data_IF_574414844516
#
_entry.id   IF_574414844516
#
_cell.length_a   1.000
_cell.length_b   1.000
_cell.length_c   1.000
_cell.angle_alpha   90.00
_cell.angle_beta   90.00
_cell.angle_gamma   90.00
#
_symmetry.space_group_name_H-M   'P 1'
#
loop_
_entity.id
_entity.type
_entity.pdbx_description
1 polymer ?
#
# COMPACT_ATOMS: atom_id res chain seq x y z
N UNK A 1 4.87 39.51 15.63
CA UNK A 1 6.56 39.73 15.01
C UNK A 1 6.80 38.57 14.14
N UNK A 2 6.62 38.76 12.63
CA UNK A 2 6.26 38.18 11.73
C UNK A 2 7.94 37.56 10.89
N UNK A 3 8.15 36.47 10.57
CA UNK A 3 9.50 36.39 9.77
C UNK A 3 9.40 34.87 8.92
N UNK A 4 8.86 35.12 7.52
CA UNK A 4 9.34 35.78 6.65
C UNK A 4 10.46 34.82 5.77
N UNK A 5 9.98 34.06 5.10
CA UNK A 5 11.04 32.90 4.78
C UNK A 5 10.46 32.72 3.38
N UNK A 6 11.07 33.26 2.20
CA UNK A 6 10.87 33.35 0.69
C UNK A 6 11.29 32.17 0.31
N UNK A 7 10.56 31.08 -0.99
CA UNK A 7 10.93 30.19 -1.97
C UNK A 7 12.16 30.83 -2.72
N UNK A 8 13.39 29.86 -2.64
CA UNK A 8 13.99 29.92 -4.11
C UNK A 8 13.46 29.44 -5.48
N UNK A 9 12.85 30.32 -6.24
CA UNK A 9 12.72 29.92 -7.76
C UNK A 9 13.69 29.23 -8.36
N UNK A 10 13.75 27.87 -8.73
CA UNK A 10 14.46 26.85 -9.90
C UNK A 10 14.77 27.35 -10.81
N UNK A 11 15.26 28.14 -11.37
CA UNK A 11 15.44 28.63 -12.52
C UNK A 11 16.21 27.36 -13.36
N UNK A 12 15.17 27.64 -14.69
CA UNK A 12 15.22 26.59 -15.59
C UNK A 12 16.30 26.23 -16.55
N UNK A 13 16.28 24.92 -17.04
CA UNK A 13 17.26 24.56 -17.98
C UNK A 13 16.80 24.03 -19.24
N UNK A 14 17.54 24.47 -20.09
CA UNK A 14 16.99 24.69 -21.85
C UNK A 14 17.44 23.11 -22.13
N UNK A 15 16.80 23.03 -22.90
CA UNK A 15 16.67 21.23 -23.64
C UNK A 15 17.41 21.38 -24.75
N UNK A 16 18.46 20.94 -24.92
CA UNK A 16 19.70 20.63 -25.77
C UNK A 16 18.54 19.93 -26.84
N UNK A 17 17.74 20.13 -28.17
CA UNK A 17 17.90 19.66 -28.90
C UNK A 17 18.66 19.00 -29.78
N UNK A 18 19.65 18.22 -29.11
CA UNK A 18 21.06 17.62 -30.39
C UNK A 18 20.18 17.31 -31.54
N UNK A 19 20.12 17.80 -32.28
CA UNK A 19 19.84 17.84 -34.05
C UNK A 19 20.95 16.90 -34.37
N UNK A 20 20.84 15.34 -34.35
CA UNK A 20 21.47 14.38 -35.71
C UNK A 20 21.33 14.76 -36.93
N UNK A 21 22.06 15.64 -37.89
CA UNK A 21 22.55 15.22 -39.35
C UNK A 21 21.82 14.17 -39.79
N UNK A 22 21.15 14.30 -40.55
CA UNK A 22 20.51 13.20 -41.73
C UNK A 22 21.55 13.67 -43.03
N UNK A 23 23.00 12.82 -42.71
CA UNK A 23 23.34 12.67 -44.14
C UNK A 23 23.04 10.70 -44.29
N UNK A 24 22.65 10.52 -45.65
CA UNK A 24 23.55 10.50 -46.65
C UNK A 24 22.28 9.77 -47.56
N UNK A 25 22.63 9.72 -48.91
CA UNK A 25 22.03 9.33 -50.14
C UNK A 25 21.21 8.87 -50.42
N UNK A 26 21.11 8.84 -51.97
CA UNK A 26 19.85 8.69 -52.75
C UNK A 26 20.37 7.00 -53.26
N UNK A 27 18.73 6.51 -53.79
CA UNK A 27 18.37 6.15 -54.90
C UNK A 27 19.20 4.88 -55.74
N UNK A 28 18.68 3.76 -55.94
CA UNK A 28 17.93 3.04 -56.91
C UNK A 28 17.43 1.74 -56.65
N UNK A 29 15.94 1.54 -56.58
CA UNK A 29 15.65 0.22 -57.30
C UNK A 29 15.83 -0.91 -57.05
N UNK A 30 15.08 -1.91 -57.07
CA UNK A 30 14.37 -3.58 -56.41
C UNK A 30 15.06 -4.28 -57.17
N UNK A 31 15.41 -5.52 -56.47
CA UNK A 31 14.39 -6.48 -56.98
C UNK A 31 13.61 -7.54 -55.28
N UNK A 32 12.41 -7.70 -55.73
CA UNK A 32 12.07 -8.86 -54.65
C UNK A 32 12.79 -10.05 -54.60
N UNK A 33 13.35 -9.86 -53.79
CA UNK A 33 13.82 -11.49 -53.25
C UNK A 33 12.81 -11.44 -52.20
N UNK A 34 12.03 -12.21 -52.97
CA UNK A 34 11.15 -13.74 -52.47
C UNK A 34 11.57 -14.25 -50.76
N UNK A 35 10.17 -14.10 -50.50
CA UNK A 35 10.39 -15.14 -48.68
C UNK A 35 10.60 -16.02 -48.94
N UNK A 36 12.17 -16.67 -48.87
CA UNK A 36 12.26 -17.70 -48.89
C UNK A 36 11.82 -18.33 -47.95
N UNK A 37 11.46 -19.03 -47.07
CA UNK A 37 11.13 -20.14 -45.80
C UNK A 37 11.82 -21.09 -45.59
N UNK A 38 12.73 -20.14 -45.24
CA UNK A 38 14.28 -20.85 -44.16
C UNK A 38 13.90 -21.34 -42.96
N UNK A 39 13.58 -22.37 -43.17
CA UNK A 39 12.97 -23.56 -42.47
C UNK A 39 14.48 -23.32 -41.01
N UNK A 40 13.88 -23.54 -39.46
CA UNK A 40 14.57 -22.75 -38.57
C UNK A 40 15.64 -23.83 -38.83
N UNK A 41 16.84 -23.42 -38.88
CA UNK A 41 18.40 -23.54 -38.71
C UNK A 41 18.24 -23.95 -37.40
N UNK A 42 19.47 -24.54 -36.99
CA UNK A 42 20.04 -24.62 -35.45
C UNK A 42 20.59 -23.74 -34.70
N UNK A 43 21.17 -22.82 -35.30
CA UNK A 43 21.63 -21.38 -35.30
C UNK A 43 20.54 -20.40 -34.67
N UNK A 44 19.56 -20.43 -34.88
CA UNK A 44 18.38 -19.26 -34.78
C UNK A 44 18.16 -19.30 -32.83
N UNK A 45 18.22 -20.85 -32.53
CA UNK A 45 18.20 -20.53 -30.99
C UNK A 45 19.26 -20.68 -29.93
N UNK A 46 20.73 -20.46 -31.05
CA UNK A 46 22.08 -20.39 -30.71
C UNK A 46 21.97 -18.67 -30.40
N UNK A 47 21.19 -18.16 -31.48
CA UNK A 47 21.07 -16.51 -31.17
C UNK A 47 20.32 -16.14 -30.35
N UNK A 48 18.72 -16.41 -29.80
CA UNK A 48 18.16 -16.37 -28.80
C UNK A 48 18.87 -16.50 -27.16
N UNK A 49 19.41 -17.42 -27.41
CA UNK A 49 20.26 -17.73 -25.86
C UNK A 49 21.44 -16.87 -25.62
N UNK A 50 21.90 -16.32 -26.67
CA UNK A 50 22.94 -15.42 -26.49
C UNK A 50 22.55 -13.85 -26.08
N UNK A 51 21.34 -12.96 -26.85
CA UNK A 51 20.37 -12.48 -26.50
C UNK A 51 19.90 -12.52 -25.14
N UNK A 52 19.49 -13.67 -24.23
CA UNK A 52 19.07 -13.65 -23.13
C UNK A 52 20.23 -13.65 -21.88
N UNK A 53 21.04 -13.80 -22.76
CA UNK A 53 22.60 -13.72 -21.86
C UNK A 53 23.17 -12.43 -21.75
N UNK A 54 22.80 -11.64 -22.91
CA UNK A 54 23.04 -10.40 -22.93
C UNK A 54 22.02 -9.18 -21.84
N UNK A 55 20.85 -10.04 -22.05
CA UNK A 55 19.44 -9.15 -21.18
C UNK A 55 19.41 -9.58 -20.09
N UNK A 56 20.35 -11.07 -19.22
CA UNK A 56 20.38 -11.28 -18.10
C UNK A 56 21.32 -10.41 -17.38
N UNK A 57 22.47 -9.84 -18.16
CA UNK A 57 23.72 -8.87 -17.99
C UNK A 57 23.51 -7.92 -17.68
N UNK A 58 22.58 -7.27 -18.51
CA UNK A 58 21.72 -5.54 -18.02
C UNK A 58 20.76 -5.84 -16.90
N UNK A 59 20.05 -6.86 -16.64
CA UNK A 59 19.19 -6.79 -15.45
C UNK A 59 19.99 -7.21 -14.14
N UNK A 60 21.04 -7.76 -14.58
CA UNK A 60 22.02 -8.23 -12.99
C UNK A 60 22.75 -6.59 -12.56
N UNK A 61 22.86 -5.75 -13.17
CA UNK A 61 23.44 -4.52 -13.13
C UNK A 61 22.01 -3.84 -12.79
N UNK A 62 21.31 -3.78 -13.39
CA UNK A 62 20.01 -3.09 -13.01
C UNK A 62 19.62 -3.03 -11.53
N UNK A 63 19.92 -4.82 -11.30
CA UNK A 63 18.91 -5.50 -9.66
C UNK A 63 20.36 -4.71 -9.11
N UNK A 64 21.29 -4.67 -9.14
CA UNK A 64 22.60 -4.54 -8.34
C UNK A 64 22.83 -2.71 -7.99
N UNK A 65 22.66 -2.05 -8.91
CA UNK A 65 22.33 -1.15 -8.77
C UNK A 65 20.80 -0.32 -7.91
N UNK A 66 19.59 -0.89 -8.33
CA UNK A 66 18.26 -0.93 -7.43
C UNK A 66 18.25 -1.63 -6.35
N UNK A 67 19.46 -2.50 -6.13
CA UNK A 67 19.22 -3.39 -4.62
C UNK A 67 19.65 -2.02 -3.13
N UNK A 68 20.92 -1.38 -3.96
CA UNK A 68 21.43 -0.16 -3.18
C UNK A 68 20.51 0.73 -2.56
N UNK A 69 19.86 0.91 -3.65
CA UNK A 69 18.79 2.28 -2.98
C UNK A 69 17.99 1.85 -2.21
N UNK A 70 17.23 0.46 -2.54
CA UNK A 70 16.51 -0.32 -0.87
C UNK A 70 17.23 -0.53 -0.03
N UNK A 71 18.31 -0.54 0.12
CA UNK A 71 19.21 -0.65 1.21
C UNK A 71 19.29 0.66 2.11
N UNK A 72 19.38 1.68 1.33
CA UNK A 72 19.32 2.66 2.12
C UNK A 72 17.84 3.54 2.96
N UNK A 73 16.78 2.47 1.90
CA UNK A 73 15.18 2.80 2.48
C UNK A 73 15.58 1.97 3.83
N UNK A 74 15.79 1.05 3.49
CA UNK A 74 15.58 -0.36 4.69
C UNK A 74 16.18 0.36 6.39
N UNK A 75 17.02 1.03 5.95
CA UNK A 75 17.78 1.69 7.36
C UNK A 75 17.02 2.89 7.81
N UNK A 76 16.39 3.21 6.67
CA UNK A 76 15.14 4.42 7.09
C UNK A 76 13.98 3.56 8.02
N UNK A 77 13.61 2.41 7.78
CA UNK A 77 12.05 1.56 8.02
C UNK A 77 12.57 1.20 9.33
N UNK A 78 13.78 0.95 9.11
CA UNK A 78 14.00 -0.65 10.70
C UNK A 78 14.23 0.98 11.90
N UNK A 79 14.80 2.11 11.68
CA UNK A 79 15.23 3.28 12.53
C UNK A 79 13.39 3.76 12.77
N UNK A 80 12.89 3.89 11.94
CA UNK A 80 10.93 3.87 12.13
C UNK A 80 10.82 2.85 13.02
N UNK A 81 10.99 1.55 12.65
CA UNK A 81 10.50 0.48 13.47
C UNK A 81 10.84 0.28 15.03
N UNK A 82 12.22 0.56 15.20
CA UNK A 82 13.02 1.07 16.75
C UNK A 82 12.01 2.15 17.41
N UNK A 83 12.11 2.97 16.71
CA UNK A 83 11.33 4.33 17.61
C UNK A 83 9.67 4.22 18.04
N UNK A 84 9.25 3.28 16.83
CA UNK A 84 7.82 3.14 17.28
C UNK A 84 7.47 2.00 18.26
N UNK A 85 8.66 0.69 18.87
CA UNK A 85 8.28 0.08 19.12
C UNK A 85 8.78 0.55 20.75
N UNK A 86 9.92 1.59 20.65
CA UNK A 86 9.86 2.02 21.99
C UNK A 86 8.97 3.09 22.18
N UNK A 87 7.96 4.10 21.55
CA UNK A 87 6.74 4.67 21.94
C UNK A 87 6.03 3.64 21.92
N UNK A 88 5.91 2.49 21.43
CA UNK A 88 4.69 1.74 22.31
C UNK A 88 4.83 0.74 23.33
N UNK A 89 6.04 0.50 23.72
CA UNK A 89 6.26 0.10 25.12
C UNK A 89 5.88 1.46 25.99
N UNK A 90 6.60 2.68 25.90
CA UNK A 90 6.42 3.49 27.12
C UNK A 90 5.13 3.85 27.10
N UNK A 91 4.21 3.88 26.06
CA UNK A 91 2.92 4.73 25.78
C UNK A 91 2.34 3.55 26.57
N UNK A 92 2.33 1.76 26.06
CA UNK A 92 1.61 0.64 27.06
C UNK A 92 1.75 0.81 28.25
N UNK A 93 3.48 0.67 28.64
CA UNK A 93 3.41 1.05 30.27
C UNK A 93 2.66 2.00 30.58
N UNK A 94 2.81 3.09 30.44
CA UNK A 94 2.01 4.56 30.88
C UNK A 94 0.75 4.37 30.90
N UNK A 95 -0.14 3.19 30.11
CA UNK A 95 -1.79 3.45 29.95
C UNK A 95 -1.93 2.20 31.03
N UNK A 96 -1.13 1.30 31.33
CA UNK A 96 -0.79 0.21 32.46
C UNK A 96 -0.87 1.05 33.84
N UNK A 97 -0.02 1.98 33.74
CA UNK A 97 0.35 2.52 35.49
C UNK A 97 -1.02 3.67 35.23
N UNK A 98 -1.32 4.21 34.73
CA UNK A 98 -2.48 5.13 34.46
C UNK A 98 -3.86 4.68 35.05
N UNK A 99 -4.30 3.19 34.23
CA UNK A 99 -4.90 2.51 34.63
C UNK A 99 -5.45 2.08 36.43
N UNK A 100 -4.08 1.61 36.40
CA UNK A 100 -4.02 1.27 37.66
C UNK A 100 -4.24 2.17 39.32
N UNK A 101 -3.46 3.45 38.07
CA UNK A 101 -3.97 4.67 39.27
C UNK A 101 -5.53 5.01 39.57
N UNK A 102 -6.05 4.95 38.40
CA UNK A 102 -7.51 5.46 37.93
C UNK A 102 -7.96 3.97 38.79
N UNK A 103 -7.64 2.91 38.82
CA UNK A 103 -8.72 1.99 39.62
C UNK A 103 -8.12 1.81 40.79
N UNK A 104 -7.34 2.20 41.94
CA UNK A 104 -6.57 2.11 43.02
C UNK A 104 -7.70 3.40 43.15
N UNK A 105 -7.58 4.71 42.41
CA UNK A 105 -8.02 5.54 43.19
C UNK A 105 -9.70 5.69 42.95
N UNK A 106 -10.49 4.98 42.26
CA UNK A 106 -11.61 4.57 42.50
C UNK A 106 -11.90 3.75 43.95
N UNK A 107 -11.34 2.87 44.09
CA UNK A 107 -10.96 1.74 45.06
C UNK A 107 -11.14 2.54 46.25
N UNK A 108 -10.20 3.55 46.58
CA UNK A 108 -10.28 3.95 47.59
C UNK A 108 -11.62 5.20 48.02
N UNK A 109 -11.79 6.21 46.65
CA UNK A 109 -12.96 6.65 46.92
C UNK A 109 -14.20 6.07 47.19
N UNK A 110 -14.74 5.06 46.50
CA UNK A 110 -15.83 4.26 46.50
C UNK A 110 -15.93 3.39 48.31
N UNK A 111 -14.30 3.05 49.00
CA UNK A 111 -14.14 2.63 49.77
C UNK A 111 -14.67 3.57 51.61
N UNK A 112 -14.20 4.83 51.05
CA UNK A 112 -14.85 5.74 51.93
C UNK A 112 -16.31 6.08 52.25
N UNK A 113 -16.48 5.90 50.37
CA UNK A 113 -18.21 6.26 50.58
C UNK A 113 -18.78 5.00 51.45
N UNK A 114 -18.63 3.38 51.07
CA UNK A 114 -19.28 2.59 51.58
C UNK A 114 -18.69 2.20 52.62
N UNK A 115 -18.46 3.08 54.02
CA UNK A 115 -17.99 3.11 55.14
C UNK A 115 -16.78 2.21 55.75
N UNK A 116 -15.46 2.29 54.80
CA UNK A 116 -14.48 1.84 54.96
C UNK A 116 -14.23 0.13 54.42
N UNK A 117 -15.16 0.15 53.68
CA UNK A 117 -15.02 -1.49 53.36
C UNK A 117 -14.45 -1.62 52.24
N UNK A 118 -12.88 -1.48 51.86
CA UNK A 118 -11.97 -1.49 50.94
C UNK A 118 -12.52 -2.66 50.18
N UNK A 119 -12.52 -4.02 50.48
CA UNK A 119 -12.72 -5.41 49.52
C UNK A 119 -13.65 -4.89 48.53
N UNK A 120 -15.11 -4.39 48.97
CA UNK A 120 -16.21 -3.85 47.84
C UNK A 120 -15.56 -3.14 47.08
N UNK A 121 -14.86 -2.19 46.84
CA UNK A 121 -14.25 -1.29 45.94
C UNK A 121 -13.27 -2.03 44.86
N UNK A 122 -12.57 -2.79 45.68
CA UNK A 122 -11.66 -3.97 44.88
C UNK A 122 -13.01 -4.75 43.59
N UNK A 123 -13.41 -5.56 44.52
CA UNK A 123 -14.28 -5.97 43.34
C UNK A 123 -14.73 -5.74 42.47
N UNK A 124 -15.74 -3.97 42.67
CA UNK A 124 -16.58 -3.18 41.56
C UNK A 124 -15.47 -2.70 40.81
N UNK A 125 -14.17 -2.35 41.63
CA UNK A 125 -13.39 -1.92 40.35
C UNK A 125 -13.07 -2.97 38.86
N UNK A 126 -12.85 -4.44 39.73
CA UNK A 126 -12.04 -5.38 38.90
C UNK A 126 -13.30 -5.87 37.74
N UNK A 127 -14.61 -5.56 38.17
CA UNK A 127 -15.78 -5.74 37.29
C UNK A 127 -15.44 -4.22 36.52
N UNK A 128 -15.61 -3.39 36.63
CA UNK A 128 -15.65 -2.57 35.43
C UNK A 128 -14.84 -2.78 34.85
N UNK A 129 -13.17 -2.53 35.34
CA UNK A 129 -11.96 -2.94 34.30
C UNK A 129 -12.42 -4.25 33.44
N UNK A 130 -12.77 -5.15 33.59
CA UNK A 130 -12.95 -6.18 32.85
C UNK A 130 -13.87 -6.14 31.58
N UNK A 131 -15.01 -5.52 32.14
CA UNK A 131 -15.88 -5.38 31.32
C UNK A 131 -15.31 -4.18 30.43
N UNK A 132 -14.63 -2.94 30.83
CA UNK A 132 -14.28 -1.79 29.86
C UNK A 132 -13.57 -2.49 28.61
N UNK A 133 -12.38 -3.82 29.27
CA UNK A 133 -11.32 -4.28 28.72
C UNK A 133 -12.70 -4.73 27.02
N UNK A 134 -13.21 -5.88 27.96
CA UNK A 134 -13.79 -6.44 27.33
C UNK A 134 -14.73 -5.90 26.01
N UNK A 135 -15.03 -5.40 26.28
CA UNK A 135 -16.18 -4.13 25.87
C UNK A 135 -15.24 -3.42 24.29
N UNK A 136 -14.10 -2.46 24.87
CA UNK A 136 -12.97 -2.17 24.23
C UNK A 136 -12.54 -3.07 23.02
N UNK A 137 -12.15 -4.30 23.39
CA UNK A 137 -12.08 -5.18 22.24
C UNK A 137 -12.69 -5.18 21.53
N UNK A 138 -13.90 -5.69 22.21
CA UNK A 138 -15.32 -5.94 20.82
C UNK A 138 -15.57 -4.78 19.76
N UNK A 139 -15.32 -3.60 20.77
CA UNK A 139 -15.40 -2.54 19.65
C UNK A 139 -14.39 -1.99 18.35
N UNK A 140 -13.37 -2.58 18.99
CA UNK A 140 -11.99 -2.07 18.05
C UNK A 140 -12.70 -3.39 16.99
N UNK A 141 -12.55 -4.76 17.39
CA UNK A 141 -12.92 -5.95 16.41
C UNK A 141 -13.98 -5.24 15.52
N UNK A 142 -15.13 -4.79 16.28
CA UNK A 142 -16.31 -4.32 15.12
C UNK A 142 -15.97 -3.38 14.31
N UNK A 143 -15.27 -2.27 14.73
CA UNK A 143 -14.21 -1.01 13.68
C UNK A 143 -13.96 -1.85 12.61
N UNK A 144 -12.73 -2.60 12.77
CA UNK A 144 -11.57 -3.06 11.93
C UNK A 144 -13.05 -4.11 10.81
N UNK A 145 -13.95 -4.42 11.33
CA UNK A 145 -14.44 -5.37 10.12
C UNK A 145 -15.32 -4.46 9.24
N UNK A 146 -15.97 -3.43 9.86
CA UNK A 146 -16.45 -2.44 9.04
C UNK A 146 -15.49 -1.58 8.18
N UNK A 147 -14.83 -1.38 8.03
CA UNK A 147 -13.68 -0.80 7.57
C UNK A 147 -13.39 -1.76 6.57
N UNK A 148 -13.12 -3.17 6.77
CA UNK A 148 -12.68 -3.98 6.02
C UNK A 148 -13.73 -4.33 4.55
N UNK A 149 -15.28 -3.96 5.23
CA UNK A 149 -16.42 -4.47 4.58
C UNK A 149 -16.25 -2.90 3.44
N UNK A 150 -15.86 -2.45 4.16
CA UNK A 150 -15.97 -0.83 2.86
C UNK A 150 -15.31 -0.48 2.03
N UNK A 151 -13.70 -1.19 2.01
CA UNK A 151 -13.03 -1.32 1.51
C UNK A 151 -13.21 -2.42 0.45
N UNK A 152 -14.12 -3.50 1.05
CA UNK A 152 -14.50 -4.40 -0.66
C UNK A 152 -15.62 -3.86 -1.29
N UNK A 153 -16.26 -3.36 -0.53
CA UNK A 153 -17.67 -2.32 -1.64
C UNK A 153 -16.69 -1.14 -2.38
N UNK A 154 -15.77 -0.91 -1.91
CA UNK A 154 -15.23 0.37 -3.11
C UNK A 154 -14.18 -0.39 -4.14
N UNK A 155 -13.83 -1.80 -3.52
CA UNK A 155 -13.33 -2.56 -4.48
C UNK A 155 -13.94 -3.06 -5.75
N UNK A 156 -15.51 -3.21 -5.70
CA UNK A 156 -16.87 -3.66 -6.18
C UNK A 156 -17.21 -2.57 -7.20
N UNK A 157 -17.37 -1.48 -6.56
CA UNK A 157 -17.44 -0.14 -7.01
C UNK A 157 -16.47 0.50 -8.44
N UNK A 158 -15.03 0.38 -8.13
CA UNK A 158 -14.33 0.87 -8.23
C UNK A 158 -14.29 -0.35 -10.04
N UNK A 159 -14.72 -1.47 -9.39
CA UNK A 159 -14.52 -2.40 -10.75
C UNK A 159 -15.79 -2.20 -11.67
N UNK A 160 -17.00 -2.27 -11.37
CA UNK A 160 -18.15 -1.66 -12.33
C UNK A 160 -18.12 -0.33 -12.66
N UNK A 161 -17.64 0.57 -11.95
CA UNK A 161 -17.40 2.00 -12.98
C UNK A 161 -16.26 1.56 -14.42
N UNK A 162 -15.13 0.68 -13.79
CA UNK A 162 -14.12 0.60 -14.93
C UNK A 162 -14.98 -0.28 -16.06
N UNK A 163 -16.20 -1.30 -15.68
CA UNK A 163 -16.71 -1.90 -16.46
C UNK A 163 -18.03 -1.14 -17.57
N UNK A 164 -18.36 0.03 -16.95
CA UNK A 164 -19.25 1.12 -17.71
C UNK A 164 -18.82 1.89 -18.13
N UNK A 165 -17.38 2.60 -18.08
CA UNK A 165 -16.74 3.26 -18.37
C UNK A 165 -16.06 2.36 -19.96
N UNK A 166 -15.86 1.01 -19.97
CA UNK A 166 -14.94 -0.26 -20.53
C UNK A 166 -16.12 -0.44 -22.39
N UNK A 167 -17.14 -0.94 -21.53
CA UNK A 167 -18.15 -1.40 -22.48
C UNK A 167 -19.19 -0.53 -22.44
N UNK A 168 -20.00 0.48 -21.97
CA UNK A 168 -20.73 1.43 -22.31
C UNK A 168 -22.21 1.26 -21.53
N UNK A 169 -22.70 -0.01 -21.09
CA UNK A 169 -23.60 -0.72 -20.58
C UNK A 169 -23.22 -1.25 -19.12
N UNK A 170 -24.16 -1.16 -18.30
CA UNK A 170 -24.15 -1.43 -16.63
C UNK A 170 -24.73 -3.17 -16.60
N UNK A 171 -24.33 -4.08 -16.60
CA UNK A 171 -24.51 -5.86 -16.13
C UNK A 171 -25.92 -5.52 -15.27
N UNK A 172 -26.08 -5.26 -14.81
CA UNK A 172 -27.89 -4.55 -14.38
C UNK A 172 -29.02 -4.66 -15.51
N UNK A 173 -28.88 -3.69 -16.64
CA UNK A 173 -29.44 -3.55 -17.54
C UNK A 173 -30.21 -4.52 -18.53
N UNK A 174 -29.12 -5.50 -18.77
CA UNK A 174 -29.57 -7.05 -19.27
C UNK A 174 -29.91 -8.52 -18.49
N UNK A 175 -30.24 -8.02 -16.92
CA UNK A 175 -31.22 -8.61 -16.58
C UNK A 175 -32.56 -8.05 -16.69
N UNK A 176 -32.88 -6.75 -16.41
CA UNK A 176 -34.23 -6.53 -17.11
C UNK A 176 -34.73 -6.50 -18.34
N UNK A 177 -33.85 -6.97 -19.64
CA UNK A 177 -33.91 -6.94 -21.12
C UNK A 177 -34.38 -8.92 -21.00
N UNK A 178 -34.10 -9.39 -20.10
CA UNK A 178 -34.52 -11.25 -20.64
C UNK A 178 -35.78 -11.29 -20.51
N UNK A 179 -35.91 -11.66 -22.11
CA UNK A 179 -37.13 -12.03 -22.27
C UNK A 179 -38.23 -12.89 -21.32
N UNK A 180 -39.00 -13.00 -20.47
CA UNK A 180 -39.20 -14.12 -19.42
C UNK A 180 -39.20 -15.80 -20.54
N UNK A 181 -39.09 -16.59 -19.70
CA UNK A 181 -39.01 -18.01 -20.36
C UNK A 181 -40.77 -18.51 -20.71
N UNK A 182 -40.49 -18.23 -21.63
CA UNK A 182 -42.23 -19.26 -22.21
C UNK A 182 -42.50 -20.50 -21.36
N UNK A 183 -43.53 -20.01 -20.77
CA UNK A 183 -44.06 -21.38 -19.89
C UNK A 183 -45.03 -22.01 -20.84
#
# INVERSE_FOLDING_TARGET
MIAGRSSPSSAGRPRETGQKSFQETAAPEAPDELVQGKIPTPDGMRLLLKQVGELKEYLSYYVSAKTDSVKLGWWNIALWMVLSALGFITLGGFLITASWFVLNGCAEGLGVICGNRFWIGRIVTGVVALAGSGLGMFCAVARRKRLSRQRTVQRYEKRQARQQTAFGHAVCDQATDAPAPNK
#
